data_IF_923299957444
#
_entry.id   IF_923299957444
#
_cell.length_a   1.000
_cell.length_b   1.000
_cell.length_c   1.000
_cell.angle_alpha   90.00
_cell.angle_beta   90.00
_cell.angle_gamma   90.00
#
_symmetry.space_group_name_H-M   'P 1'
#
loop_
_entity.id
_entity.type
_entity.pdbx_description
1 polymer ?
#
# COMPACT_ATOMS: atom_id res chain seq x y z
N UNK A 1 -38.73 64.08 19.84
CA UNK A 1 -38.69 63.81 18.50
C UNK A 1 -37.15 63.59 17.88
N UNK A 2 -37.65 62.50 17.10
CA UNK A 2 -36.24 61.05 17.10
C UNK A 2 -36.15 61.30 15.71
N UNK A 3 -34.81 61.32 15.74
CA UNK A 3 -34.25 61.45 14.08
C UNK A 3 -33.37 60.32 14.08
N UNK A 4 -33.63 59.59 12.86
CA UNK A 4 -33.76 58.10 12.44
C UNK A 4 -32.11 58.05 11.87
N UNK A 5 -31.13 57.75 12.32
CA UNK A 5 -29.87 57.91 11.16
C UNK A 5 -29.84 57.07 10.89
N UNK A 6 -29.86 56.58 9.26
CA UNK A 6 -29.69 55.36 8.89
C UNK A 6 -28.34 55.68 8.39
N UNK A 7 -27.55 54.67 9.11
CA UNK A 7 -25.96 53.90 8.09
C UNK A 7 -26.40 53.28 7.64
N UNK A 8 -26.37 53.51 6.05
CA UNK A 8 -26.19 52.06 5.01
C UNK A 8 -25.15 51.80 5.04
N UNK A 9 -24.90 50.35 5.22
CA UNK A 9 -23.80 49.63 5.57
C UNK A 9 -23.86 49.14 3.83
N UNK A 10 -23.11 50.13 3.24
CA UNK A 10 -22.43 49.21 1.81
C UNK A 10 -22.06 47.97 1.75
N UNK A 11 -22.37 46.70 1.08
CA UNK A 11 -21.28 45.48 1.41
C UNK A 11 -20.61 45.42 0.00
N UNK A 12 -19.84 45.52 -0.04
CA UNK A 12 -18.70 45.27 -1.23
C UNK A 12 -18.40 43.67 -1.34
N UNK A 13 -19.25 43.62 -2.21
CA UNK A 13 -19.24 41.92 -2.72
C UNK A 13 -17.98 42.00 -3.91
N UNK A 14 -16.96 41.83 -3.00
CA UNK A 14 -15.68 41.35 -3.93
C UNK A 14 -15.81 39.92 -5.16
N UNK A 15 -16.39 40.02 -6.25
CA UNK A 15 -16.67 38.87 -7.23
C UNK A 15 -15.54 38.26 -7.25
N UNK A 16 -14.50 37.08 -6.66
CA UNK A 16 -13.51 36.75 -7.14
C UNK A 16 -13.73 35.72 -8.48
N UNK A 17 -13.74 36.36 -9.63
CA UNK A 17 -13.33 35.94 -11.05
C UNK A 17 -12.10 34.76 -10.77
N UNK A 18 -12.76 33.69 -10.22
CA UNK A 18 -11.89 32.60 -10.21
C UNK A 18 -11.74 31.80 -11.59
N UNK A 19 -10.46 32.11 -12.56
CA UNK A 19 -9.68 31.84 -13.64
C UNK A 19 -9.75 30.27 -13.54
N UNK A 20 -11.14 29.88 -13.81
CA UNK A 20 -11.59 28.53 -14.17
C UNK A 20 -10.53 28.25 -15.84
N UNK A 21 -9.08 28.37 -15.68
CA UNK A 21 -8.25 27.63 -16.96
C UNK A 21 -9.43 26.11 -17.37
N UNK A 22 -9.69 25.92 -18.33
CA UNK A 22 -10.34 24.29 -18.78
C UNK A 22 -9.72 23.28 -19.03
N UNK A 23 -10.25 22.79 -18.36
CA UNK A 23 -8.99 21.34 -17.94
C UNK A 23 -8.73 21.20 -19.23
N UNK A 24 -7.22 20.88 -19.72
CA UNK A 24 -6.97 20.36 -21.15
C UNK A 24 -7.13 18.90 -21.41
N UNK A 25 -8.21 19.06 -22.18
CA UNK A 25 -8.45 17.23 -22.23
C UNK A 25 -7.52 16.77 -23.31
N UNK A 26 -6.86 16.48 -23.14
CA UNK A 26 -5.92 15.16 -24.23
C UNK A 26 -6.70 14.07 -25.10
N UNK A 27 -7.24 14.52 -26.28
CA UNK A 27 -8.07 13.79 -26.72
C UNK A 27 -7.57 12.52 -26.80
N UNK A 28 -6.30 12.09 -27.57
CA UNK A 28 -5.76 11.18 -27.65
C UNK A 28 -4.67 11.27 -26.68
N UNK A 29 -4.08 10.23 -25.45
CA UNK A 29 -2.77 9.90 -25.26
C UNK A 29 -2.25 8.67 -26.03
N UNK A 30 -0.80 9.16 -26.62
CA UNK A 30 -0.48 8.16 -27.00
C UNK A 30 0.42 7.04 -26.23
N UNK A 31 -0.04 5.93 -26.79
CA UNK A 31 0.13 4.61 -25.71
C UNK A 31 1.72 4.50 -26.39
N UNK A 32 2.44 4.51 -25.71
CA UNK A 32 3.85 3.95 -26.35
C UNK A 32 3.81 2.27 -25.93
N UNK A 33 3.33 1.17 -26.57
CA UNK A 33 4.00 -0.15 -26.20
C UNK A 33 4.71 -0.47 -26.85
N UNK A 34 5.62 -0.77 -25.94
CA UNK A 34 6.66 -1.42 -27.04
C UNK A 34 7.07 -2.87 -26.43
N UNK A 35 7.24 -3.64 -27.86
CA UNK A 35 6.84 -4.80 -27.82
C UNK A 35 8.24 -5.78 -27.54
N UNK A 36 8.26 -6.63 -26.91
CA UNK A 36 9.51 -7.61 -26.64
C UNK A 36 10.23 -7.65 -27.24
N UNK A 37 9.86 -7.27 -28.74
CA UNK A 37 11.29 -7.54 -29.75
C UNK A 37 11.32 -6.50 -30.44
N UNK A 38 10.52 -5.20 -30.15
CA UNK A 38 10.99 -4.28 -31.05
C UNK A 38 12.41 -3.26 -30.66
N UNK A 39 13.27 -2.70 -30.99
CA UNK A 39 13.97 -1.94 -31.19
C UNK A 39 14.25 -0.68 -30.78
N UNK A 40 14.06 -0.87 -29.27
CA UNK A 40 13.69 0.66 -28.79
C UNK A 40 15.37 2.16 -29.80
N UNK A 41 14.71 3.10 -30.17
CA UNK A 41 15.67 3.79 -31.06
C UNK A 41 16.83 4.61 -30.27
N UNK A 42 16.95 4.61 -29.14
CA UNK A 42 18.02 5.33 -27.82
C UNK A 42 18.85 3.65 -27.50
N UNK A 43 18.56 2.50 -27.70
CA UNK A 43 19.27 1.50 -27.46
C UNK A 43 20.80 1.81 -28.31
N UNK A 44 21.69 1.57 -27.66
CA UNK A 44 23.10 1.35 -28.45
C UNK A 44 22.95 0.00 -29.47
N UNK A 45 23.75 -0.06 -30.72
CA UNK A 45 23.18 -0.65 -31.45
C UNK A 45 23.79 -2.01 -31.28
N UNK A 46 23.54 -2.91 -31.44
CA UNK A 46 23.42 -4.10 -30.87
C UNK A 46 23.50 -4.79 -29.58
N UNK A 47 22.99 -4.02 -28.44
CA UNK A 47 22.39 -3.91 -27.29
C UNK A 47 20.76 -4.63 -26.98
N UNK A 48 21.02 -5.33 -26.59
CA UNK A 48 19.55 -6.16 -26.27
C UNK A 48 19.55 -6.01 -24.40
N UNK A 49 18.21 -5.98 -24.39
CA UNK A 49 17.98 -5.40 -22.83
C UNK A 49 18.09 -7.47 -22.13
N UNK A 50 18.97 -7.63 -21.34
CA UNK A 50 18.70 -8.79 -20.77
C UNK A 50 17.50 -9.28 -20.22
N UNK A 51 16.95 -10.45 -21.00
CA UNK A 51 16.03 -10.98 -20.18
C UNK A 51 15.30 -10.84 -19.00
N UNK A 52 14.61 -10.27 -18.90
CA UNK A 52 14.20 -10.12 -17.32
C UNK A 52 13.64 -11.42 -17.01
N UNK A 53 14.44 -11.91 -16.29
CA UNK A 53 14.06 -13.04 -15.22
C UNK A 53 12.94 -12.56 -14.70
N UNK A 54 11.79 -13.16 -14.79
CA UNK A 54 11.01 -13.08 -13.82
C UNK A 54 11.93 -12.85 -12.24
N UNK A 55 11.66 -11.98 -11.73
CA UNK A 55 12.36 -11.57 -10.49
C UNK A 55 11.09 -12.26 -9.42
N UNK A 56 11.78 -13.38 -8.96
CA UNK A 56 10.85 -13.87 -8.10
C UNK A 56 10.93 -12.43 -6.67
N UNK A 57 10.28 -11.63 -7.17
CA UNK A 57 10.42 -10.75 -6.36
C UNK A 57 10.41 -10.87 -4.71
N UNK A 58 9.72 -12.20 -4.27
CA UNK A 58 9.27 -12.56 -3.67
C UNK A 58 10.52 -14.39 -2.66
N UNK A 59 11.25 -14.04 -3.29
CA UNK A 59 12.50 -14.39 -2.53
C UNK A 59 12.07 -15.89 -2.46
N UNK A 60 12.68 -16.47 -1.68
CA UNK A 60 12.42 -18.00 -1.24
C UNK A 60 11.25 -18.20 -0.34
N UNK A 61 10.22 -19.19 -0.15
CA UNK A 61 9.05 -19.20 0.33
C UNK A 61 9.51 -19.47 1.72
N UNK A 62 8.82 -18.42 2.24
CA UNK A 62 8.77 -18.34 3.94
C UNK A 62 8.04 -19.44 4.77
N UNK A 63 8.53 -20.67 5.27
CA UNK A 63 7.93 -21.60 6.39
C UNK A 63 7.00 -21.12 7.18
N UNK A 64 5.76 -21.14 7.63
CA UNK A 64 5.16 -21.05 8.64
C UNK A 64 6.05 -21.25 9.84
N UNK A 65 6.95 -22.03 10.19
CA UNK A 65 8.13 -22.31 11.26
C UNK A 65 8.70 -21.34 11.68
N UNK A 66 8.47 -20.34 10.59
CA UNK A 66 9.81 -19.15 11.28
C UNK A 66 8.59 -18.36 11.32
N UNK A 67 7.50 -18.54 11.86
CA UNK A 67 6.86 -17.50 12.87
C UNK A 67 6.29 -18.31 14.23
N UNK A 68 6.15 -17.84 15.19
CA UNK A 68 5.65 -18.51 16.93
C UNK A 68 4.48 -17.50 16.93
N UNK A 69 3.42 -18.27 16.93
CA UNK A 69 2.38 -17.50 17.47
C UNK A 69 2.02 -17.74 19.05
N UNK A 70 2.13 -16.99 19.70
CA UNK A 70 1.94 -17.56 21.00
C UNK A 70 0.59 -17.01 21.62
N UNK A 71 0.06 -16.32 21.33
CA UNK A 71 -1.38 -15.89 21.76
C UNK A 71 -1.95 -15.32 20.73
N UNK A 72 -3.50 -15.23 20.55
CA UNK A 72 -4.45 -14.77 19.93
C UNK A 72 -5.47 -14.42 20.86
N UNK A 73 -5.83 -13.04 20.62
CA UNK A 73 -6.86 -11.94 21.02
C UNK A 73 -8.15 -11.98 20.26
N UNK A 74 -9.35 -12.48 19.86
CA UNK A 74 -10.64 -11.72 19.81
C UNK A 74 -11.55 -11.47 20.26
N UNK A 75 -11.14 -9.97 20.43
CA UNK A 75 -11.52 -8.94 20.38
C UNK A 75 -12.69 -8.36 19.74
N UNK A 76 -13.94 -8.21 19.88
CA UNK A 76 -15.43 -7.48 18.97
C UNK A 76 -14.58 -6.30 18.36
N UNK A 77 -13.86 -5.58 19.11
CA UNK A 77 -13.23 -4.42 18.60
C UNK A 77 -11.60 -4.19 18.02
N UNK A 78 -11.14 -5.42 18.58
CA UNK A 78 -9.88 -5.41 18.13
C UNK A 78 -9.24 -6.56 18.20
N UNK A 79 -8.51 -7.48 16.89
CA UNK A 79 -8.10 -8.47 16.90
C UNK A 79 -6.99 -8.10 16.65
N UNK A 80 -5.91 -9.11 17.91
CA UNK A 80 -4.49 -8.78 17.88
C UNK A 80 -4.29 -10.29 18.09
N UNK A 81 -2.20 -10.03 18.19
CA UNK A 81 -1.64 -11.59 18.09
C UNK A 81 -0.65 -11.43 18.44
N UNK A 82 0.10 -12.66 19.08
CA UNK A 82 1.41 -12.06 19.61
C UNK A 82 2.31 -12.81 18.48
N UNK A 83 2.80 -12.44 17.61
CA UNK A 83 4.15 -13.33 16.81
C UNK A 83 5.43 -12.47 17.28
N UNK A 84 6.08 -13.83 17.35
CA UNK A 84 7.83 -13.57 17.48
C UNK A 84 8.20 -12.90 19.07
N UNK A 85 7.01 -12.62 19.99
CA UNK A 85 7.26 -11.97 21.02
C UNK A 85 6.39 -10.28 21.21
N UNK A 86 6.06 -10.35 19.66
CA UNK A 86 5.10 -9.14 19.05
C UNK A 86 4.05 -8.72 19.14
N UNK A 87 3.57 -7.93 19.59
CA UNK A 87 2.17 -7.71 19.55
C UNK A 87 1.29 -7.04 18.21
N UNK A 88 0.70 -8.03 17.48
CA UNK A 88 0.50 -7.23 16.22
C UNK A 88 -1.27 -7.20 16.12
N UNK A 89 -1.62 -6.17 15.37
CA UNK A 89 -3.36 -6.13 15.03
C UNK A 89 -3.21 -6.63 13.85
N UNK A 90 -4.63 -6.83 13.14
CA UNK A 90 -4.91 -6.84 11.72
C UNK A 90 -4.23 -5.62 11.13
N UNK A 91 -3.84 -5.98 9.69
CA UNK A 91 -3.48 -4.81 9.00
C UNK A 91 -1.92 -4.48 9.06
N UNK A 92 -1.76 -4.76 10.63
CA UNK A 92 -0.05 -4.57 10.52
C UNK A 92 0.87 -4.91 10.11
N UNK A 93 2.06 -4.12 9.93
CA UNK A 93 2.82 -4.97 8.75
C UNK A 93 4.58 -4.63 9.50
N UNK A 94 5.29 -6.02 9.75
CA UNK A 94 6.30 -6.20 10.54
C UNK A 94 7.67 -6.63 9.60
N UNK A 95 8.85 -6.61 10.26
CA UNK A 95 10.11 -6.77 9.46
C UNK A 95 10.30 -8.33 9.98
N UNK A 96 10.62 -9.13 9.18
CA UNK A 96 10.82 -10.61 9.78
C UNK A 96 12.66 -10.71 9.19
N UNK A 97 13.22 -10.84 9.79
CA UNK A 97 15.05 -11.30 9.42
C UNK A 97 15.02 -12.62 9.47
N UNK A 98 15.19 -12.94 8.20
CA UNK A 98 15.66 -14.23 8.18
C UNK A 98 17.23 -13.98 6.80
N UNK A 99 18.19 -14.81 7.83
CA UNK A 99 19.79 -14.54 7.41
C UNK A 99 19.93 -13.07 7.37
N UNK A 100 20.29 -12.86 6.76
CA UNK A 100 20.53 -11.06 6.13
C UNK A 100 19.69 -10.67 5.42
N UNK A 101 18.68 -10.87 5.32
CA UNK A 101 17.20 -10.52 4.49
C UNK A 101 16.26 -9.96 5.48
N UNK A 102 15.90 -8.67 5.53
CA UNK A 102 14.24 -8.31 6.13
C UNK A 102 13.33 -7.88 5.02
N UNK A 103 12.62 -9.35 5.32
CA UNK A 103 11.00 -9.25 4.66
C UNK A 103 10.08 -8.68 5.20
N UNK A 104 9.36 -8.24 4.64
CA UNK A 104 8.26 -7.19 5.03
C UNK A 104 6.98 -8.43 5.20
N UNK A 105 6.48 -8.12 6.56
CA UNK A 105 5.35 -9.36 6.45
C UNK A 105 4.08 -8.42 7.17
N UNK A 106 2.46 -8.97 6.68
CA UNK A 106 1.64 -8.00 6.90
C UNK A 106 0.49 -9.07 7.58
N UNK A 107 -0.20 -8.45 8.67
CA UNK A 107 -0.89 -9.57 9.51
C UNK A 107 -2.43 -9.50 8.21
N UNK A 108 -2.86 -10.24 7.45
CA UNK A 108 -4.11 -10.14 7.17
C UNK A 108 -5.39 -10.13 7.89
N UNK A 109 -5.45 -11.44 8.73
CA UNK A 109 -6.64 -11.84 9.35
C UNK A 109 -6.13 -12.48 10.79
N UNK A 110 -6.29 -12.20 11.60
CA UNK A 110 -6.41 -12.82 13.32
C UNK A 110 -7.98 -13.89 13.06
N UNK A 111 -7.44 -15.10 13.29
CA UNK A 111 -8.68 -15.95 13.49
C UNK A 111 -8.54 -16.88 14.63
N UNK A 112 -9.32 -17.69 14.89
CA UNK A 112 -9.65 -18.23 16.34
C UNK A 112 -8.26 -19.77 15.85
N UNK A 113 -7.25 -20.04 16.73
CA UNK A 113 -6.27 -20.81 16.78
C UNK A 113 -5.63 -20.55 15.31
N UNK A 114 -5.73 -19.54 14.44
CA UNK A 114 -4.43 -19.20 13.55
C UNK A 114 -4.47 -18.23 13.10
N UNK A 115 -3.41 -17.32 12.44
CA UNK A 115 -3.26 -16.22 12.13
C UNK A 115 -2.80 -16.32 10.53
N UNK A 116 -3.13 -15.40 9.22
CA UNK A 116 -2.78 -15.46 8.38
C UNK A 116 -2.41 -14.32 7.81
N UNK A 117 -0.59 -14.86 7.21
CA UNK A 117 0.31 -13.58 7.17
C UNK A 117 0.08 -13.26 5.32
N UNK A 118 0.52 -12.13 5.15
CA UNK A 118 0.79 -12.11 3.69
C UNK A 118 2.16 -11.39 3.80
N UNK A 119 3.09 -11.62 2.29
CA UNK A 119 4.12 -11.10 1.86
C UNK A 119 4.24 -10.76 0.44
N UNK A 120 3.64 -9.94 0.54
CA UNK A 120 3.75 -9.53 -1.71
C UNK A 120 2.45 -10.59 -1.57
N UNK A 121 2.63 -11.42 -2.53
CA UNK A 121 1.20 -12.17 -2.99
C UNK A 121 1.28 -13.73 -2.14
N UNK A 122 2.69 -13.89 -0.99
CA UNK A 122 2.27 -15.19 -0.77
C UNK A 122 1.04 -14.71 0.19
N UNK A 123 0.30 -15.83 0.77
CA UNK A 123 -0.44 -16.07 1.77
C UNK A 123 0.20 -17.47 3.12
N UNK A 124 0.49 -17.15 4.08
CA UNK A 124 1.02 -18.21 5.28
C UNK A 124 -0.02 -18.04 5.82
N UNK A 125 -0.59 -19.14 6.07
CA UNK A 125 -1.14 -19.55 7.84
C UNK A 125 -0.02 -20.13 8.29
N UNK A 126 -0.18 -19.84 10.12
CA UNK A 126 0.31 -20.04 10.81
C UNK A 126 -0.61 -20.55 12.03
N UNK A 127 -0.44 -21.76 12.33
CA UNK A 127 -1.29 -22.00 13.63
C UNK A 127 -0.74 -21.59 15.21
N UNK A 128 -2.05 -21.74 16.10
CA UNK A 128 -1.24 -20.67 17.40
C UNK A 128 -0.73 -22.19 18.23
N UNK A 129 0.27 -22.18 18.57
CA UNK A 129 1.43 -22.77 19.11
C UNK A 129 1.03 -23.00 20.35
N UNK A 130 0.63 -24.42 20.64
CA UNK A 130 -0.32 -24.99 21.97
C UNK A 130 0.87 -25.78 22.47
N UNK A 131 1.00 -25.32 23.56
CA UNK A 131 1.80 -25.86 24.42
C UNK A 131 1.25 -27.24 25.00
#
# INVERSE_FOLDING_TARGET
>A
MKKLLYLGFVLCAGVALADETPPIEVKHKSSFNMRADERNPFWPIGWKPAPKLAKNEHGPAIPPSAFVVSTIVLDPKNRYTIINGRIMGEGQQFGLQIGTTVHQITVKHVEDGHVVLVRGEQEIVVALRRK
#
